data_IF_404737031949
#
_entry.id   IF_404737031949
#
_cell.length_a   1.000
_cell.length_b   1.000
_cell.length_c   1.000
_cell.angle_alpha   90.00
_cell.angle_beta   90.00
_cell.angle_gamma   90.00
#
_symmetry.space_group_name_H-M   'P 1'
#
loop_
_entity.id
_entity.type
_entity.pdbx_description
1 polymer ?
#
# COMPACT_ATOMS: atom_id res chain seq x y z
N UNK A 1 16.66 -10.94 -4.72
CA UNK A 1 15.10 -11.78 -4.40
C UNK A 1 14.79 -12.80 -4.16
N UNK A 2 15.60 -13.41 -3.61
CA UNK A 2 15.47 -14.67 -3.07
C UNK A 2 15.19 -14.37 -1.40
N UNK A 3 15.64 -13.04 -0.84
CA UNK A 3 15.52 -13.01 0.49
C UNK A 3 13.50 -12.44 0.67
N UNK A 4 12.93 -12.15 -0.62
CA UNK A 4 11.62 -11.35 -0.35
C UNK A 4 10.75 -12.93 -0.26
N UNK A 5 11.11 -13.67 -1.39
CA UNK A 5 10.54 -15.36 -1.35
C UNK A 5 10.48 -16.45 0.40
N UNK A 6 11.83 -16.33 0.50
CA UNK A 6 12.36 -16.94 1.72
C UNK A 6 11.24 -16.07 2.62
N UNK A 7 11.33 -14.81 2.82
CA UNK A 7 10.24 -14.15 3.92
C UNK A 7 9.10 -14.65 3.67
N UNK A 8 8.40 -14.32 2.77
CA UNK A 8 7.00 -14.65 2.13
C UNK A 8 6.82 -16.12 2.33
N UNK A 9 7.47 -17.32 2.34
CA UNK A 9 7.72 -18.67 2.43
C UNK A 9 7.63 -18.74 4.10
N UNK A 10 8.46 -17.94 5.19
CA UNK A 10 8.57 -17.82 6.39
C UNK A 10 6.95 -17.68 7.09
N UNK A 11 6.50 -16.17 6.61
CA UNK A 11 5.56 -15.48 7.09
C UNK A 11 3.90 -16.56 6.79
N UNK A 12 4.31 -17.07 5.36
CA UNK A 12 2.86 -17.95 4.92
C UNK A 12 2.96 -19.16 6.12
N UNK A 13 3.71 -20.18 6.10
CA UNK A 13 4.27 -20.88 7.48
C UNK A 13 3.40 -20.70 8.68
N UNK A 14 4.06 -19.20 9.49
CA UNK A 14 3.77 -18.95 10.70
C UNK A 14 1.85 -18.57 10.77
N UNK A 15 1.86 -17.87 9.70
CA UNK A 15 0.27 -17.73 9.53
C UNK A 15 -1.14 -18.82 9.29
N UNK A 16 -0.31 -19.72 8.45
CA UNK A 16 -1.10 -21.40 8.36
C UNK A 16 -1.19 -22.32 9.89
N UNK A 17 -0.40 -21.64 10.97
CA UNK A 17 0.02 -22.74 12.06
C UNK A 17 -1.10 -21.61 13.23
N UNK A 18 -1.88 -20.78 12.34
CA UNK A 18 -2.33 -19.61 13.72
C UNK A 18 -1.42 -19.08 14.22
N UNK A 19 -0.32 -18.77 14.00
CA UNK A 19 0.55 -17.55 14.99
C UNK A 19 0.43 -16.41 14.15
N UNK A 20 0.29 -15.33 15.06
CA UNK A 20 0.28 -14.36 15.36
C UNK A 20 1.81 -13.64 14.60
N UNK A 21 2.12 -12.53 13.60
CA UNK A 21 3.03 -12.33 13.38
C UNK A 21 3.14 -10.20 13.08
N UNK A 22 3.23 -9.57 14.04
CA UNK A 22 2.86 -8.34 14.29
C UNK A 22 3.96 -7.33 13.62
N UNK A 23 4.60 -7.10 12.96
CA UNK A 23 5.80 -6.79 12.16
C UNK A 23 5.33 -5.22 11.60
N UNK A 24 3.99 -5.52 11.48
CA UNK A 24 3.74 -4.14 11.00
C UNK A 24 2.44 -3.59 11.95
N UNK A 25 2.77 -3.70 13.36
CA UNK A 25 1.84 -3.21 14.56
C UNK A 25 2.09 -1.55 14.06
N UNK A 26 0.83 -0.88 14.15
CA UNK A 26 0.17 0.63 14.56
C UNK A 26 0.80 0.88 12.98
N UNK A 27 1.11 0.67 11.84
CA UNK A 27 1.38 0.87 10.50
C UNK A 27 0.27 0.89 9.67
N UNK A 28 -0.12 1.94 8.90
CA UNK A 28 -0.96 2.36 8.04
C UNK A 28 -0.85 2.02 6.10
N UNK A 29 -1.13 1.48 5.59
CA UNK A 29 -0.71 1.46 3.92
C UNK A 29 -2.13 2.34 3.92
N UNK A 30 -1.66 2.87 2.50
CA UNK A 30 -2.59 3.26 1.74
C UNK A 30 -2.62 2.49 0.60
N UNK A 31 -3.44 2.27 -0.27
CA UNK A 31 -3.80 1.71 -1.62
C UNK A 31 -4.44 2.48 -2.56
N UNK A 32 -3.68 3.23 -3.28
CA UNK A 32 -3.95 4.15 -3.80
C UNK A 32 -4.11 3.70 -5.61
N UNK A 33 -5.54 3.52 -6.15
CA UNK A 33 -5.69 2.62 -6.98
C UNK A 33 -6.40 3.56 -8.09
N UNK A 34 -6.25 3.87 -9.38
CA UNK A 34 -6.47 4.56 -10.28
C UNK A 34 -7.30 3.10 -11.57
N UNK A 35 -7.18 1.89 -10.93
CA UNK A 35 -7.83 0.85 -11.86
C UNK A 35 -8.27 -0.02 -10.87
N UNK A 36 -9.36 -0.27 -10.64
CA UNK A 36 -10.27 -1.40 -9.92
C UNK A 36 -9.35 -2.81 -9.81
N UNK A 37 -9.19 -3.27 -8.82
CA UNK A 37 -8.24 -4.63 -9.09
C UNK A 37 -8.97 -4.92 -7.19
N UNK A 38 -9.42 -6.32 -7.58
CA UNK A 38 -9.85 -7.12 -6.46
C UNK A 38 -9.12 -7.97 -5.82
N UNK A 39 -8.20 -8.38 -6.62
CA UNK A 39 -7.37 -9.83 -5.85
C UNK A 39 -5.62 -8.65 -5.73
N UNK A 40 -5.37 -7.78 -5.78
CA UNK A 40 -4.35 -6.83 -5.71
C UNK A 40 -4.72 -6.16 -4.33
N UNK A 41 -5.90 -5.06 -4.46
CA UNK A 41 -6.68 -4.54 -3.23
C UNK A 41 -6.60 -5.85 -1.97
N UNK A 42 -7.44 -6.39 -2.02
CA UNK A 42 -7.79 -7.56 -0.79
C UNK A 42 -6.60 -8.51 -0.61
N UNK A 43 -5.38 -8.52 -1.26
CA UNK A 43 -4.17 -9.33 -0.67
C UNK A 43 -3.40 -8.61 0.12
N UNK A 44 -3.54 -6.89 -0.19
CA UNK A 44 -2.95 -6.07 0.57
C UNK A 44 -3.25 -5.50 2.20
N UNK A 45 -4.55 -5.35 1.76
CA UNK A 45 -5.36 -5.48 3.17
C UNK A 45 -5.36 -6.40 4.03
N UNK A 46 -5.46 -7.85 3.50
CA UNK A 46 -5.44 -8.56 4.47
C UNK A 46 -4.27 -8.76 5.20
N UNK A 47 -3.16 -8.80 3.91
CA UNK A 47 -1.58 -8.66 4.45
C UNK A 47 -0.95 -7.70 5.83
N UNK A 48 -1.60 -6.32 5.67
CA UNK A 48 -1.71 -5.31 6.38
C UNK A 48 -1.86 -5.91 7.62
N UNK A 49 -3.03 -6.47 7.85
CA UNK A 49 -4.57 -6.83 9.02
C UNK A 49 -3.36 -8.10 9.95
N UNK A 50 -3.20 -9.14 8.67
CA UNK A 50 -2.13 -9.80 9.56
C UNK A 50 -0.48 -9.68 10.05
N UNK A 51 -0.59 -8.47 9.72
CA UNK A 51 0.67 -8.29 10.43
C UNK A 51 0.93 -7.49 11.23
N UNK A 52 -0.47 -6.96 11.90
CA UNK A 52 -0.76 -5.83 12.99
C UNK A 52 -1.31 -4.65 12.48
N UNK A 53 -1.08 -4.25 11.65
CA UNK A 53 -1.22 -2.76 11.17
C UNK A 53 -2.78 -2.93 10.02
N UNK A 54 -2.31 -1.74 9.57
CA UNK A 54 -3.94 -1.34 8.92
C UNK A 54 -3.65 -1.02 7.26
N UNK A 55 -4.93 -0.88 6.36
CA UNK A 55 -4.64 0.02 5.54
C UNK A 55 -5.76 0.84 4.99
N UNK A 56 -5.58 1.50 4.62
CA UNK A 56 -6.99 3.19 3.48
C UNK A 56 -6.94 2.42 1.79
N UNK A 57 -8.04 1.78 1.82
CA UNK A 57 -8.32 1.88 -0.28
C UNK A 57 -8.38 3.44 0.10
N UNK A 58 -7.70 3.93 -1.28
CA UNK A 58 -7.68 5.49 -1.85
C UNK A 58 -7.84 5.41 -3.33
N UNK A 59 -9.71 5.09 -3.55
CA UNK A 59 -9.78 5.15 -5.23
C UNK A 59 -9.79 6.29 -6.23
N UNK A 60 -9.01 6.39 -6.64
CA UNK A 60 -8.31 7.92 -7.34
C UNK A 60 -9.28 8.67 -8.31
N UNK A 61 -10.61 8.05 -8.36
CA UNK A 61 -11.54 8.64 -8.80
C UNK A 61 -12.33 9.87 -7.33
N UNK A 62 -12.27 9.15 -6.27
CA UNK A 62 -12.66 10.02 -5.10
C UNK A 62 -11.32 11.33 -4.30
N UNK A 63 -10.04 10.62 -4.52
CA UNK A 63 -8.84 11.92 -4.68
C UNK A 63 -9.37 12.88 -5.64
N UNK A 64 -8.36 14.40 -5.09
CA UNK A 64 -8.21 14.69 -5.86
C UNK A 64 -7.40 15.18 -6.96
N UNK A 65 -6.53 13.93 -7.24
CA UNK A 65 -5.88 13.76 -8.24
C UNK A 65 -6.51 13.28 -9.69
N UNK A 66 -7.74 13.62 -9.71
CA UNK A 66 -8.97 13.02 -10.19
C UNK A 66 -9.41 14.65 -10.89
N UNK A 67 -9.34 15.53 -10.08
CA UNK A 67 -10.17 16.94 -10.08
C UNK A 67 -8.30 17.99 -10.87
N UNK A 68 -8.14 17.08 -11.05
CA UNK A 68 -6.31 17.99 -11.27
C UNK A 68 -5.26 18.58 -10.53
N UNK A 69 -5.75 17.87 -9.53
CA UNK A 69 -4.28 18.22 -7.93
C UNK A 69 -2.88 17.46 -8.80
N UNK A 70 -2.00 18.39 -8.61
CA UNK A 70 -0.88 17.64 -9.13
C UNK A 70 -0.23 16.81 -7.90
N UNK A 71 0.57 15.57 -8.51
CA UNK A 71 0.69 14.38 -7.79
C UNK A 71 1.28 14.59 -6.44
N UNK A 72 2.38 15.69 -7.10
CA UNK A 72 3.77 15.95 -5.85
C UNK A 72 2.73 16.56 -4.49
N UNK A 73 1.54 17.08 -4.76
CA UNK A 73 0.61 18.22 -3.38
C UNK A 73 0.61 16.15 -3.00
N UNK A 74 -0.33 16.15 -3.53
CA UNK A 74 -1.14 14.48 -3.05
C UNK A 74 -0.07 13.70 -1.80
N UNK A 75 1.03 13.45 -3.10
CA UNK A 75 1.91 12.65 -2.29
C UNK A 75 2.52 13.15 -1.13
N UNK A 76 2.70 14.90 -1.12
CA UNK A 76 3.41 15.05 0.63
C UNK A 76 2.04 14.79 1.39
N UNK A 77 0.70 15.31 1.08
CA UNK A 77 -0.07 15.12 2.08
C UNK A 77 -0.18 13.41 2.70
N UNK A 78 -0.22 12.10 1.60
CA UNK A 78 -0.49 11.26 2.07
C UNK A 78 0.80 10.80 2.92
N UNK A 79 2.20 11.02 2.24
CA UNK A 79 3.54 10.72 2.67
C UNK A 79 3.64 11.01 4.75
N UNK A 80 2.87 12.64 4.74
CA UNK A 80 2.60 13.06 6.27
C UNK A 80 1.80 11.72 7.03
N UNK A 81 0.91 11.03 6.59
CA UNK A 81 -0.06 10.36 6.98
C UNK A 81 -0.28 9.03 7.35
N UNK A 82 0.74 8.07 6.10
CA UNK A 82 0.88 6.97 5.94
C UNK A 82 2.36 6.58 6.13
N UNK A 83 2.56 5.19 6.82
CA UNK A 83 3.45 4.27 6.38
C UNK A 83 4.21 3.80 5.22
N UNK A 84 3.33 3.54 4.31
CA UNK A 84 3.68 3.57 2.85
C UNK A 84 2.34 3.57 1.52
N UNK A 85 2.71 3.48 0.89
CA UNK A 85 2.01 3.58 -0.61
C UNK A 85 1.76 2.74 -1.06
N UNK A 86 0.79 1.71 -1.59
CA UNK A 86 0.64 0.96 -3.20
C UNK A 86 0.18 1.91 -4.07
N UNK A 87 0.99 1.76 -5.09
CA UNK A 87 0.03 2.61 -5.89
C UNK A 87 -0.63 1.67 -7.08
N UNK A 88 -1.10 1.30 -7.99
CA UNK A 88 -1.80 0.97 -9.04
C UNK A 88 -2.68 1.97 -10.22
N UNK A 89 -1.16 2.51 -11.14
CA UNK A 89 -1.24 3.54 -11.80
C UNK A 89 -1.06 3.33 -13.44
N UNK A 90 -1.84 4.39 -13.96
CA UNK A 90 -1.63 4.01 -15.58
C UNK A 90 -0.35 4.87 -15.85
N UNK A 91 0.25 5.92 -15.68
CA UNK A 91 1.19 6.44 -15.81
C UNK A 91 2.89 6.15 -14.64
N UNK A 92 3.49 5.29 -15.64
CA UNK A 92 5.06 5.32 -14.90
C UNK A 92 5.34 6.21 -14.28
N UNK A 93 5.15 7.64 -14.67
CA UNK A 93 5.37 8.54 -13.85
C UNK A 93 5.06 9.55 -13.14
N UNK A 94 3.42 8.89 -12.66
CA UNK A 94 2.51 9.10 -11.45
C UNK A 94 3.50 8.35 -10.55
N UNK A 95 3.65 7.12 -10.60
CA UNK A 95 4.38 6.65 -9.16
C UNK A 95 5.66 7.11 -9.02
N UNK A 96 6.64 7.72 -10.02
CA UNK A 96 8.05 7.90 -9.70
C UNK A 96 7.59 9.43 -8.43
N UNK A 97 6.98 10.55 -9.43
CA UNK A 97 6.24 11.13 -8.23
C UNK A 97 6.04 11.09 -7.00
N UNK A 98 5.45 9.68 -6.96
CA UNK A 98 4.63 9.23 -5.69
C UNK A 98 5.73 9.35 -4.63
N UNK A 99 6.56 7.90 -5.17
CA UNK A 99 7.87 7.78 -5.03
C UNK A 99 8.63 9.03 -4.47
N UNK A 100 8.97 10.23 -5.07
CA UNK A 100 9.98 11.47 -4.83
C UNK A 100 9.43 12.58 -4.13
N UNK A 101 8.14 12.35 -3.68
CA UNK A 101 7.38 13.22 -3.02
C UNK A 101 6.88 13.08 -1.85
N UNK A 102 6.77 11.55 -1.21
CA UNK A 102 5.71 11.29 -0.14
C UNK A 102 7.13 10.60 0.51
N UNK A 103 8.04 11.31 0.94
CA UNK A 103 9.14 10.69 2.18
C UNK A 103 10.81 10.76 1.40
#
# INVERSE_FOLDING_TARGET
MDRVLARAKAIKTIIKRGRSLPTLRAKIAGLLFEKPSTRTRASFEVAARRLGGDSIYLAANELQLSRGEPVKDTARILGGYLDGIVARVYSHDTVMQLAKYSG
#
